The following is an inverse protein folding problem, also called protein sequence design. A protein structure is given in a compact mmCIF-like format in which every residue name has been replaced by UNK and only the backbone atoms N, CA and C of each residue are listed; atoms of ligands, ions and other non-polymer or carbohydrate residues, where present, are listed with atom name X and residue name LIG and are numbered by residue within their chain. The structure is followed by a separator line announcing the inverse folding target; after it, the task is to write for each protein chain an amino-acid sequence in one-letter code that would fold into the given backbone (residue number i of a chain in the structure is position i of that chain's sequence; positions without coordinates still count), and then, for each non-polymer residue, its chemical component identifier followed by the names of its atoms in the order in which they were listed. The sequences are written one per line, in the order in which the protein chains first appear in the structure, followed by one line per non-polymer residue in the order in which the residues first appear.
data_IF_571344450377
#
_entry.id   IF_571344450377
#
_cell.length_a   1.000
_cell.length_b   1.000
_cell.length_c   1.000
_cell.angle_alpha   90.00
_cell.angle_beta   90.00
_cell.angle_gamma   90.00
#
_symmetry.space_group_name_H-M   'P 1'
#
loop_
_entity.id
_entity.type
_entity.pdbx_description
1 polymer ?
#
# COMPACT_ATOMS: atom_id res chain seq x y z
N UNK A 1 -45.09 -14.24 46.88
CA UNK A 1 -44.81 -14.49 45.37
C UNK A 1 -45.51 -12.49 44.28
N UNK A 2 -44.92 -11.78 43.44
CA UNK A 2 -43.92 -12.61 42.93
C UNK A 2 -43.72 -11.08 42.25
N UNK A 3 -42.13 -10.22 42.04
CA UNK A 3 -41.66 -9.17 41.82
C UNK A 3 -40.96 -9.16 40.52
N UNK A 4 -42.01 -8.90 39.58
CA UNK A 4 -40.95 -9.00 38.13
C UNK A 4 -41.64 -7.81 37.32
N UNK A 5 -40.06 -7.25 37.75
CA UNK A 5 -39.79 -6.18 36.96
C UNK A 5 -39.96 -6.49 35.22
N UNK A 6 -40.31 -5.82 34.42
CA UNK A 6 -40.20 -6.10 32.81
C UNK A 6 -39.23 -5.27 31.94
N UNK A 7 -38.23 -5.89 32.26
CA UNK A 7 -36.86 -5.37 31.75
C UNK A 7 -36.88 -4.94 30.02
N UNK A 8 -36.79 -3.80 29.87
CA UNK A 8 -36.92 -2.58 28.18
C UNK A 8 -36.19 -3.66 27.31
N UNK A 9 -36.30 -4.27 26.61
CA UNK A 9 -35.82 -4.78 25.23
C UNK A 9 -34.93 -3.56 24.59
N UNK A 10 -33.77 -3.42 24.86
CA UNK A 10 -33.07 -2.30 24.18
C UNK A 10 -32.72 -2.89 22.95
N UNK A 11 -33.44 -2.65 21.57
CA UNK A 11 -32.93 -2.94 20.16
C UNK A 11 -31.78 -2.45 19.77
N UNK A 12 -30.56 -3.54 19.58
CA UNK A 12 -29.29 -3.82 19.65
C UNK A 12 -29.14 -3.28 17.75
N UNK A 13 -28.73 -2.29 17.41
CA UNK A 13 -28.60 -1.87 15.75
C UNK A 13 -27.67 -2.87 15.70
N UNK A 14 -28.29 -2.93 14.07
CA UNK A 14 -27.37 -4.12 13.59
C UNK A 14 -25.95 -3.91 12.90
N UNK A 15 -25.18 -4.57 13.62
CA UNK A 15 -23.61 -4.75 13.43
C UNK A 15 -22.84 -3.93 12.31
N UNK A 16 -22.06 -3.37 12.14
CA UNK A 16 -21.45 -2.69 11.03
C UNK A 16 -21.12 -3.51 10.09
N UNK A 17 -21.61 -4.06 9.27
CA UNK A 17 -21.33 -5.09 8.04
C UNK A 17 -19.56 -4.83 7.32
N UNK A 18 -19.12 -5.88 8.07
CA UNK A 18 -17.64 -6.09 8.04
C UNK A 18 -17.25 -5.95 6.00
N UNK A 19 -16.59 -4.81 5.58
CA UNK A 19 -16.24 -5.31 4.55
C UNK A 19 -14.61 -5.61 4.53
N UNK A 20 -14.03 -6.78 4.17
CA UNK A 20 -12.88 -6.78 4.20
C UNK A 20 -11.75 -6.59 3.06
N UNK A 21 -10.79 -5.95 3.33
CA UNK A 21 -9.92 -4.90 2.31
C UNK A 21 -9.56 -5.94 1.37
N UNK A 22 -9.64 -5.13 0.09
CA UNK A 22 -9.35 -6.04 -1.27
C UNK A 22 -7.78 -6.12 -1.09
N UNK A 23 -7.64 -7.54 -1.61
CA UNK A 23 -6.31 -8.20 -1.89
C UNK A 23 -5.49 -7.25 -2.97
N UNK A 24 -4.36 -6.61 -2.72
CA UNK A 24 -4.21 -5.32 -3.26
C UNK A 24 -2.90 -6.36 -4.33
N UNK A 25 -3.25 -6.43 -6.08
CA UNK A 25 -2.35 -7.26 -6.57
C UNK A 25 -1.14 -6.20 -6.97
N UNK A 26 -0.15 -7.20 -7.75
CA UNK A 26 1.57 -6.61 -7.82
C UNK A 26 1.23 -6.24 -9.28
N UNK A 27 0.92 -4.92 -9.76
CA UNK A 27 0.86 -4.31 -10.93
C UNK A 27 2.33 -4.50 -12.13
N UNK A 28 3.05 -4.77 -11.66
CA UNK A 28 4.45 -5.53 -12.11
C UNK A 28 3.82 -6.88 -12.87
N UNK A 29 3.61 -7.86 -11.79
CA UNK A 29 3.32 -9.04 -11.78
C UNK A 29 2.40 -9.08 -13.09
N UNK A 30 1.11 -8.16 -13.44
CA UNK A 30 -0.22 -8.08 -14.20
C UNK A 30 0.87 -8.02 -15.50
N UNK A 31 1.83 -7.30 -15.66
CA UNK A 31 2.07 -6.24 -16.80
C UNK A 31 3.32 -7.01 -17.47
N UNK A 32 3.53 -8.67 -16.92
CA UNK A 32 4.96 -9.49 -17.29
C UNK A 32 6.05 -8.56 -16.92
N UNK A 33 6.49 -6.93 -16.31
CA UNK A 33 7.90 -6.63 -16.56
C UNK A 33 8.61 -7.32 -15.01
N UNK A 34 9.43 -8.43 -15.85
CA UNK A 34 10.37 -8.49 -14.54
C UNK A 34 11.81 -7.57 -14.79
N UNK A 35 11.98 -6.67 -15.25
CA UNK A 35 13.41 -6.00 -14.93
C UNK A 35 12.37 -4.55 -14.67
N UNK A 36 13.60 -4.07 -13.88
CA UNK A 36 12.70 -2.47 -13.29
C UNK A 36 13.75 -1.79 -13.44
N UNK A 37 14.47 -0.81 -14.80
CA UNK A 37 15.13 0.05 -14.04
C UNK A 37 15.51 1.51 -13.70
N UNK A 38 16.89 1.45 -13.70
CA UNK A 38 16.40 3.20 -12.58
C UNK A 38 16.26 4.34 -14.07
N UNK A 39 16.76 4.17 -14.98
CA UNK A 39 16.35 4.71 -16.24
C UNK A 39 14.97 5.23 -16.25
N UNK A 40 14.01 4.44 -16.19
CA UNK A 40 12.17 4.85 -16.10
C UNK A 40 11.79 5.20 -15.28
N UNK A 41 12.34 6.54 -15.12
CA UNK A 41 11.77 7.76 -14.02
C UNK A 41 10.36 7.87 -13.75
N UNK A 42 9.21 7.69 -14.82
CA UNK A 42 7.53 7.75 -14.83
C UNK A 42 7.82 6.52 -13.82
N UNK A 43 7.85 5.43 -13.60
CA UNK A 43 7.73 4.04 -13.19
C UNK A 43 8.06 4.45 -11.78
N UNK A 44 9.21 4.76 -11.04
CA UNK A 44 9.71 5.03 -10.05
C UNK A 44 9.04 6.12 -9.52
N UNK A 45 9.17 7.43 -9.86
CA UNK A 45 8.37 8.20 -9.37
C UNK A 45 6.91 8.30 -8.79
N UNK A 46 6.16 6.91 -9.43
CA UNK A 46 4.83 6.30 -9.09
C UNK A 46 5.14 6.17 -7.44
N UNK A 47 6.40 5.08 -7.18
CA UNK A 47 6.27 4.62 -6.01
C UNK A 47 7.30 5.75 -4.84
N UNK A 48 7.23 6.46 -5.07
CA UNK A 48 7.48 7.26 -4.16
C UNK A 48 6.79 8.52 -3.83
N UNK A 49 6.09 8.27 -2.62
CA UNK A 49 5.48 9.56 -2.21
C UNK A 49 6.19 11.06 -2.33
N UNK A 50 5.37 12.25 -1.80
CA UNK A 50 5.87 13.35 -1.94
C UNK A 50 7.08 13.95 -1.14
N UNK A 51 7.33 13.19 0.01
CA UNK A 51 8.69 13.26 0.92
C UNK A 51 10.17 12.55 0.47
N UNK A 52 10.11 12.39 -0.80
CA UNK A 52 10.89 11.70 -0.91
C UNK A 52 11.01 9.71 -0.45
N UNK A 53 10.41 9.14 -0.17
CA UNK A 53 10.81 7.80 0.95
C UNK A 53 10.22 6.73 0.06
N UNK A 54 11.40 5.66 -0.62
CA UNK A 54 10.48 4.38 -0.83
C UNK A 54 8.96 4.09 -0.06
N UNK A 55 8.14 4.14 -0.99
CA UNK A 55 7.01 3.76 -0.44
C UNK A 55 6.39 2.27 0.00
N UNK A 56 5.92 1.58 1.32
CA UNK A 56 6.27 0.62 1.66
C UNK A 56 5.14 -0.55 0.81
N UNK A 57 5.59 -1.43 0.81
CA UNK A 57 4.72 -2.98 0.02
C UNK A 57 3.27 -2.98 0.52
N UNK A 58 3.03 -2.79 1.84
CA UNK A 58 1.61 -2.11 2.21
C UNK A 58 0.81 -1.28 1.64
N UNK A 59 1.17 -0.37 1.07
CA UNK A 59 0.04 0.58 0.39
C UNK A 59 0.24 0.70 -0.97
N UNK A 60 1.94 0.40 -1.89
CA UNK A 60 1.70 -0.18 -3.11
C UNK A 60 1.59 -0.98 -3.71
N UNK A 61 1.20 -2.70 -2.87
CA UNK A 61 0.71 -3.87 -3.65
C UNK A 61 1.75 -4.44 -4.24
N UNK A 62 2.93 -3.97 -3.97
CA UNK A 62 4.47 -5.02 -4.88
C UNK A 62 4.28 -6.58 -4.38
N UNK A 63 5.27 -7.22 -5.20
CA UNK A 63 5.89 -8.78 -4.63
C UNK A 63 6.39 -8.46 -4.18
N UNK A 64 7.02 -9.54 -3.33
CA UNK A 64 8.16 -9.08 -2.40
C UNK A 64 9.88 -9.09 -3.81
N UNK A 65 9.76 -9.46 -4.77
CA UNK A 65 10.98 -9.96 -5.34
C UNK A 65 10.60 -8.15 -6.26
N UNK A 66 9.31 -7.94 -6.80
CA UNK A 66 9.75 -6.82 -7.51
C UNK A 66 10.31 -5.89 -6.34
N UNK A 67 9.45 -5.28 -5.16
CA UNK A 67 9.86 -4.71 -4.55
C UNK A 67 11.32 -4.56 -3.97
N UNK A 68 12.23 -5.80 -3.84
CA UNK A 68 14.02 -5.42 -3.99
C UNK A 68 14.42 -5.28 -5.03
N UNK A 69 13.98 -5.49 -6.13
CA UNK A 69 14.23 -5.24 -7.31
C UNK A 69 14.15 -2.99 -7.06
N UNK A 70 12.93 -2.67 -7.13
CA UNK A 70 12.58 -1.65 -7.48
C UNK A 70 12.72 -0.48 -6.11
N UNK A 71 13.46 -1.40 -5.13
CA UNK A 71 14.10 -0.22 -4.22
C UNK A 71 15.70 -0.35 -4.63
N UNK A 72 16.34 -1.32 -5.30
CA UNK A 72 17.71 -1.28 -5.77
C UNK A 72 17.56 0.02 -6.45
N UNK A 73 16.61 -0.62 -7.78
CA UNK A 73 16.70 1.11 -9.03
C UNK A 73 16.57 2.59 -8.39
N UNK A 74 15.77 2.45 -7.63
CA UNK A 74 15.65 3.86 -6.82
C UNK A 74 17.03 4.52 -6.17
N UNK A 75 17.46 3.65 -5.45
CA UNK A 75 18.54 3.79 -4.97
C UNK A 75 20.20 4.30 -6.05
N UNK A 76 19.56 2.92 -7.10
CA UNK A 76 20.63 3.40 -7.82
C UNK A 76 20.29 5.36 -9.34
N UNK A 77 18.66 5.48 -8.69
CA UNK A 77 18.89 6.72 -9.82
C UNK A 77 18.89 7.75 -8.97
N UNK A 78 18.80 7.75 -7.23
CA UNK A 78 19.47 8.64 -6.31
C UNK A 78 20.88 8.72 -6.60
N UNK A 79 21.31 7.66 -6.63
CA UNK A 79 23.33 8.13 -7.38
C UNK A 79 23.70 9.06 -8.35
N UNK A 80 22.35 8.57 -9.17
CA UNK A 80 22.71 9.70 -10.86
C UNK A 80 22.03 10.52 -10.91
N UNK A 81 21.31 10.86 -9.80
CA UNK A 81 20.77 12.41 -9.31
C UNK A 81 19.45 12.76 -10.20
N UNK A 82 18.88 11.26 -10.21
CA UNK A 82 17.36 11.42 -11.33
C UNK A 82 16.40 11.04 -10.67
N UNK A 83 16.18 11.34 -9.25
CA UNK A 83 15.70 11.15 -8.23
C UNK A 83 15.99 11.69 -6.92
N UNK A 84 15.15 12.85 -6.31
CA UNK A 84 15.89 13.72 -5.31
C UNK A 84 15.78 12.45 -3.65
N UNK A 85 16.67 13.22 -2.70
CA UNK A 85 16.45 11.86 -1.54
C UNK A 85 15.79 12.72 -0.64
N UNK A 86 15.40 13.91 -0.54
CA UNK A 86 14.12 14.31 -0.18
C UNK A 86 13.85 15.60 -0.56
N UNK A 87 12.24 15.54 -0.71
CA UNK A 87 11.77 16.74 -1.07
C UNK A 87 10.42 17.36 0.20
N UNK A 88 10.40 18.85 -0.36
CA UNK A 88 9.84 19.66 1.25
C UNK A 88 8.19 19.50 0.93
#
# INVERSE_FOLDING_TARGET
MAIREEREKTDRLPGRKFFPPKRKVCRFCERNINEIDYKSIDILHRYIPDRGKIAPRRITGTCAYHQRKLARAVKRARIMALLPFVED
#
